data_IF_117906468397
#
_entry.id   IF_117906468397
#
_cell.length_a   1.000
_cell.length_b   1.000
_cell.length_c   1.000
_cell.angle_alpha   90.00
_cell.angle_beta   90.00
_cell.angle_gamma   90.00
#
_symmetry.space_group_name_H-M   'P 1'
#
loop_
_entity.id
_entity.type
_entity.pdbx_description
1 polymer ?
#
# COMPACT_ATOMS: atom_id res chain seq x y z
N UNK A 1 -16.50 17.32 9.62
CA UNK A 1 -15.56 17.63 8.77
C UNK A 1 -15.28 15.77 8.45
N UNK A 2 -15.35 15.57 7.20
CA UNK A 2 -15.08 14.26 6.98
C UNK A 2 -13.76 14.01 6.92
N UNK A 3 -13.24 12.59 7.73
CA UNK A 3 -12.18 12.09 7.73
C UNK A 3 -11.41 12.11 6.66
N UNK A 4 -11.92 11.53 5.90
CA UNK A 4 -11.31 11.33 4.55
C UNK A 4 -9.96 12.55 3.99
N UNK A 5 -10.54 13.57 3.64
CA UNK A 5 -9.75 14.96 3.51
C UNK A 5 -8.78 14.94 4.82
N UNK A 6 -8.73 14.74 5.84
CA UNK A 6 -8.00 14.55 6.93
C UNK A 6 -6.57 13.66 6.45
N UNK A 7 -6.57 12.73 5.81
CA UNK A 7 -5.64 11.67 5.30
C UNK A 7 -5.21 12.04 4.08
N UNK A 8 -6.38 12.43 2.75
CA UNK A 8 -5.94 12.91 1.56
C UNK A 8 -6.47 14.27 0.95
N UNK A 9 -5.28 14.78 1.15
CA UNK A 9 -5.09 16.74 1.24
C UNK A 9 -6.01 17.04 -0.41
N UNK A 10 -5.58 16.06 -1.39
CA UNK A 10 -5.35 16.16 -2.69
C UNK A 10 -6.98 15.77 -3.18
N UNK A 11 -7.47 16.66 -4.45
CA UNK A 11 -8.92 17.00 -4.89
C UNK A 11 -9.43 15.94 -5.54
N UNK A 12 -8.26 14.97 -5.68
CA UNK A 12 -8.33 13.40 -6.83
C UNK A 12 -7.53 12.84 -5.94
N UNK A 13 -8.11 11.67 -5.55
CA UNK A 13 -7.57 10.32 -4.90
C UNK A 13 -7.14 9.16 -5.71
N UNK A 14 -6.22 8.94 -5.80
CA UNK A 14 -5.96 7.49 -6.03
C UNK A 14 -5.49 6.50 -5.80
N UNK A 15 -6.41 5.28 -5.47
CA UNK A 15 -5.62 4.10 -4.73
C UNK A 15 -5.83 2.64 -5.53
N UNK A 16 -5.08 2.41 -6.18
CA UNK A 16 -5.16 1.34 -6.87
C UNK A 16 -4.84 -0.08 -5.92
N UNK A 17 -5.92 -1.15 -6.23
CA UNK A 17 -5.92 -2.03 -5.89
C UNK A 17 -4.95 -3.10 -6.60
N UNK A 18 -4.25 -3.68 -5.59
CA UNK A 18 -3.37 -4.87 -5.72
C UNK A 18 -3.84 -6.43 -5.54
N UNK A 19 -4.12 -7.01 -6.33
CA UNK A 19 -4.21 -8.36 -6.25
C UNK A 19 -3.02 -9.26 -6.09
N UNK A 20 -2.80 -9.28 -4.47
CA UNK A 20 -1.46 -9.72 -3.74
C UNK A 20 -1.51 -11.30 -4.19
N UNK A 21 -0.36 -11.99 -4.80
CA UNK A 21 0.49 -13.39 -5.01
C UNK A 21 1.12 -13.60 -4.36
N UNK A 22 2.42 -12.38 -3.69
CA UNK A 22 3.10 -12.77 -2.65
C UNK A 22 3.89 -12.00 -1.74
N UNK A 23 4.55 -11.78 -0.65
CA UNK A 23 5.37 -10.94 -0.70
C UNK A 23 6.35 -9.92 -1.26
N UNK A 24 7.09 -10.39 -2.02
CA UNK A 24 8.16 -9.66 -2.96
C UNK A 24 7.13 -8.71 -4.28
N UNK A 25 6.37 -9.61 -4.71
CA UNK A 25 5.36 -8.82 -5.74
C UNK A 25 4.53 -7.86 -5.07
N UNK A 26 3.93 -8.02 -3.66
CA UNK A 26 3.33 -6.88 -2.87
C UNK A 26 4.38 -5.62 -2.18
N UNK A 27 5.65 -6.21 -2.55
CA UNK A 27 6.64 -5.00 -2.08
C UNK A 27 7.34 -4.53 -3.38
N UNK A 28 7.71 -4.77 -4.47
CA UNK A 28 7.33 -4.39 -5.81
C UNK A 28 6.59 -3.41 -6.02
N UNK A 29 5.04 -3.75 -6.03
CA UNK A 29 4.42 -3.17 -6.50
C UNK A 29 4.05 -1.91 -5.48
N UNK A 30 3.93 -1.94 -4.28
CA UNK A 30 3.86 -0.81 -3.22
C UNK A 30 5.26 0.00 -3.95
N UNK A 31 6.17 -0.13 -4.11
CA UNK A 31 7.47 0.76 -4.52
C UNK A 31 6.79 1.08 -5.55
N UNK A 32 6.30 0.51 -6.84
CA UNK A 32 6.13 1.64 -8.16
C UNK A 32 4.91 2.24 -7.90
N UNK A 33 3.88 2.20 -7.23
CA UNK A 33 2.66 2.94 -6.89
C UNK A 33 3.12 4.05 -6.22
N UNK A 34 3.91 3.89 -4.92
CA UNK A 34 4.79 4.88 -4.54
C UNK A 34 5.75 6.13 -5.50
N UNK A 35 6.26 5.47 -6.58
CA UNK A 35 7.00 6.27 -7.67
C UNK A 35 6.34 6.52 -8.24
N UNK A 36 5.01 6.49 -8.39
CA UNK A 36 4.23 6.63 -9.71
C UNK A 36 3.72 7.81 -9.20
N UNK A 37 3.52 8.32 -7.42
CA UNK A 37 2.45 9.21 -7.23
C UNK A 37 1.16 8.87 -6.18
N UNK A 38 0.86 7.72 -6.02
CA UNK A 38 -0.21 7.82 -5.80
C UNK A 38 -0.76 7.68 -4.03
N UNK A 39 -1.82 7.84 -3.67
CA UNK A 39 -2.32 8.13 -2.24
C UNK A 39 -1.82 7.06 -1.99
N UNK A 40 -2.01 6.55 -2.03
CA UNK A 40 -2.32 4.88 -1.01
C UNK A 40 -2.65 3.63 -2.12
N UNK A 41 -2.60 2.25 -1.35
CA UNK A 41 -2.87 0.92 -1.76
C UNK A 41 -3.79 0.30 -1.36
N UNK A 42 -4.29 -0.50 -1.72
CA UNK A 42 -5.18 -1.68 -1.18
C UNK A 42 -4.47 -3.09 -1.72
N UNK A 43 -4.17 -3.74 -0.78
CA UNK A 43 -4.02 -5.52 -0.77
C UNK A 43 -5.10 -5.98 -0.24
N UNK A 44 -5.32 -7.20 -1.75
CA UNK A 44 -6.09 -8.01 -1.65
C UNK A 44 -5.99 -8.94 -2.19
N UNK A 45 -6.91 -10.09 -1.37
CA UNK A 45 -6.40 -11.63 -1.68
C UNK A 45 -7.67 -12.57 -1.07
N UNK A 46 -8.58 -13.35 -1.47
CA UNK A 46 -9.68 -13.72 -1.32
C UNK A 46 -9.00 -15.36 -0.35
N UNK A 47 -8.32 -15.94 -0.84
CA UNK A 47 -7.72 -17.25 -0.72
C UNK A 47 -6.54 -16.91 0.05
N UNK A 48 -6.29 -15.80 0.53
CA UNK A 48 -5.27 -16.04 1.67
C UNK A 48 -5.56 -15.30 3.08
N UNK A 49 -5.44 -15.56 3.99
CA UNK A 49 -5.46 -15.75 5.61
C UNK A 49 -5.58 -14.32 5.72
N UNK A 50 -6.34 -13.43 6.62
CA UNK A 50 -6.18 -11.38 6.51
C UNK A 50 -5.05 -11.30 7.65
N UNK A 51 -4.52 -12.09 8.08
CA UNK A 51 -3.38 -12.52 9.00
C UNK A 51 -1.98 -12.02 8.35
N UNK A 52 -1.91 -12.91 6.89
CA UNK A 52 -1.22 -12.90 6.28
C UNK A 52 -1.03 -11.83 5.25
N UNK A 53 -2.00 -11.31 4.57
CA UNK A 53 -2.28 -10.21 4.48
C UNK A 53 -1.83 -8.65 4.94
N UNK A 54 -1.69 -8.76 6.42
CA UNK A 54 -1.64 -7.63 7.51
C UNK A 54 0.16 -7.94 7.61
N UNK A 55 1.12 -9.28 7.60
CA UNK A 55 2.14 -9.49 7.33
C UNK A 55 2.79 -8.87 6.61
N UNK A 56 1.80 -8.82 5.02
CA UNK A 56 3.15 -8.73 4.09
C UNK A 56 2.51 -6.64 3.88
N UNK A 57 1.30 -6.17 4.55
CA UNK A 57 1.23 -4.85 5.17
C UNK A 57 2.24 -4.17 5.64
N UNK A 58 2.36 -4.97 6.55
CA UNK A 58 3.72 -4.00 7.93
C UNK A 58 5.14 -4.37 7.01
N UNK A 59 5.10 -5.60 6.50
CA UNK A 59 6.58 -5.88 5.34
C UNK A 59 6.90 -4.44 4.57
N UNK A 60 5.56 -4.19 3.79
CA UNK A 60 5.29 -3.21 2.75
C UNK A 60 5.54 -1.86 3.39
N UNK A 61 5.35 -1.62 4.69
CA UNK A 61 5.30 -0.23 5.53
C UNK A 61 6.82 0.14 5.96
N UNK A 62 7.87 -0.96 6.33
CA UNK A 62 9.03 -0.94 6.62
C UNK A 62 9.83 -0.72 6.14
N UNK A 63 9.87 -0.10 4.55
CA UNK A 63 10.46 -0.06 3.42
C UNK A 63 10.53 1.85 3.51
N UNK A 64 9.72 2.27 4.24
CA UNK A 64 9.86 3.67 4.53
C UNK A 64 11.14 4.12 5.22
N UNK A 65 12.18 3.42 5.78
CA UNK A 65 12.68 3.50 6.56
C UNK A 65 14.36 3.70 6.35
N UNK A 66 14.19 2.66 5.30
CA UNK A 66 16.20 2.49 4.48
C UNK A 66 16.01 3.36 3.15
N UNK A 67 15.56 4.59 3.25
CA UNK A 67 16.17 5.23 1.82
C UNK A 67 15.40 6.54 2.29
N UNK A 68 15.83 7.03 3.20
CA UNK A 68 16.15 8.45 4.33
C UNK A 68 17.49 8.47 4.94
N UNK A 69 18.38 7.71 4.08
CA UNK A 69 20.10 7.42 4.61
C UNK A 69 20.88 8.37 3.62
#
# INVERSE_FOLDING_TARGET
MNRFHHVFSCRHVVLPVIHVVDEAQSCRNTEISREAGTDGIFLIHHDLPYTRLLDIHLLSRRDRHQQTA
#
